data_IF_678535974979
#
_entry.id   IF_678535974979
#
_cell.length_a   1.000
_cell.length_b   1.000
_cell.length_c   1.000
_cell.angle_alpha   90.00
_cell.angle_beta   90.00
_cell.angle_gamma   90.00
#
_symmetry.space_group_name_H-M   'P 1'
#
loop_
_entity.id
_entity.type
_entity.pdbx_description
1 polymer ?
#
# COMPACT_ATOMS: atom_id res chain seq x y z
N UNK A 1 32.63 9.63 9.67
CA UNK A 1 32.00 10.58 9.37
C UNK A 1 30.39 9.57 9.23
N UNK A 2 29.46 9.86 9.71
CA UNK A 2 28.24 8.68 9.25
C UNK A 2 27.45 9.29 7.89
N UNK A 3 27.47 8.71 6.73
CA UNK A 3 26.91 9.23 5.87
C UNK A 3 25.42 8.88 6.24
N UNK A 4 24.59 10.44 6.30
CA UNK A 4 23.22 10.27 6.43
C UNK A 4 22.84 9.73 4.94
N UNK A 5 21.84 8.47 5.43
CA UNK A 5 21.28 7.60 3.51
C UNK A 5 19.66 8.33 4.39
N UNK A 6 19.20 7.61 2.55
CA UNK A 6 17.50 8.51 2.30
C UNK A 6 16.95 7.38 3.59
N UNK A 7 17.50 6.18 3.58
CA UNK A 7 16.45 5.09 4.42
C UNK A 7 16.58 5.52 5.96
N UNK A 8 17.46 6.33 6.49
CA UNK A 8 18.08 6.68 8.35
C UNK A 8 17.06 8.03 7.89
N UNK A 9 16.99 8.83 7.33
CA UNK A 9 16.22 9.94 7.20
C UNK A 9 14.41 9.94 6.96
N UNK A 10 14.46 8.74 6.63
CA UNK A 10 12.78 8.07 5.99
C UNK A 10 12.14 7.39 7.75
N UNK A 11 13.32 6.96 8.24
CA UNK A 11 13.05 6.17 9.89
C UNK A 11 12.78 7.28 10.63
N UNK A 12 13.53 8.67 10.34
CA UNK A 12 13.20 9.71 11.19
C UNK A 12 11.69 10.39 11.59
N UNK A 13 11.67 10.13 9.80
CA UNK A 13 10.32 11.03 9.07
C UNK A 13 9.33 10.45 9.98
N UNK A 14 9.23 9.28 10.01
CA UNK A 14 8.31 8.45 10.85
C UNK A 14 7.73 8.50 11.87
N UNK A 15 9.45 8.62 12.78
CA UNK A 15 9.16 8.60 13.98
C UNK A 15 8.82 10.16 14.59
N UNK A 16 9.27 11.21 13.77
CA UNK A 16 8.54 12.49 14.21
C UNK A 16 6.87 12.88 13.84
N UNK A 17 6.44 11.94 12.81
CA UNK A 17 5.34 11.74 12.46
C UNK A 17 4.03 11.08 13.67
N UNK A 18 5.13 9.94 13.79
CA UNK A 18 4.31 9.51 15.15
C UNK A 18 4.32 10.10 16.28
N UNK A 19 5.53 10.83 16.68
CA UNK A 19 5.31 12.11 17.90
C UNK A 19 4.20 13.19 17.50
N UNK A 20 4.14 13.70 16.03
CA UNK A 20 3.26 14.93 16.22
C UNK A 20 1.78 14.10 16.23
N UNK A 21 1.48 12.53 16.04
CA UNK A 21 0.29 12.03 15.93
C UNK A 21 -0.45 12.09 17.61
N UNK A 22 1.12 11.86 18.80
CA UNK A 22 1.10 11.63 20.00
C UNK A 22 0.83 12.98 20.72
N UNK A 23 0.92 14.30 19.88
CA UNK A 23 1.23 15.29 20.77
C UNK A 23 0.45 15.67 21.59
N UNK A 24 0.32 16.02 23.23
CA UNK A 24 -0.50 16.32 24.03
C UNK A 24 -0.78 17.82 23.78
N UNK A 25 -0.08 18.75 23.01
CA UNK A 25 0.40 20.00 23.65
C UNK A 25 0.38 20.87 21.97
N UNK A 26 -0.40 21.83 22.07
CA UNK A 26 0.19 22.93 20.71
C UNK A 26 1.22 23.39 20.41
N UNK A 27 2.14 23.07 21.23
CA UNK A 27 3.94 24.04 21.03
C UNK A 27 4.24 22.10 20.99
N UNK A 28 4.41 20.85 21.08
CA UNK A 28 4.79 19.84 20.61
C UNK A 28 4.22 19.77 19.53
N UNK A 29 3.20 19.79 18.94
CA UNK A 29 2.20 19.81 17.70
C UNK A 29 3.21 20.62 16.81
N UNK A 30 3.58 21.84 16.54
CA UNK A 30 4.25 22.95 16.32
C UNK A 30 5.75 22.48 16.03
N UNK A 31 6.07 22.07 16.93
CA UNK A 31 7.45 21.24 17.18
C UNK A 31 7.69 20.23 16.06
N UNK A 32 6.74 19.29 16.37
CA UNK A 32 6.95 17.99 15.61
C UNK A 32 6.92 18.30 13.97
N UNK A 33 5.54 19.16 13.74
CA UNK A 33 5.46 19.66 12.09
C UNK A 33 7.02 20.35 11.74
N UNK A 34 7.03 21.07 12.46
CA UNK A 34 8.74 21.76 11.41
C UNK A 34 9.90 21.00 11.87
N UNK A 35 9.85 19.76 12.53
CA UNK A 35 10.12 18.67 12.21
C UNK A 35 10.60 17.91 10.84
N UNK A 36 9.15 17.51 10.55
CA UNK A 36 8.61 16.81 9.48
C UNK A 36 8.75 17.42 8.30
N UNK A 37 8.82 18.87 8.05
CA UNK A 37 9.23 19.93 7.12
C UNK A 37 10.86 19.43 6.78
N UNK A 38 11.38 19.81 7.73
CA UNK A 38 12.99 19.68 7.96
C UNK A 38 13.51 18.57 7.39
N UNK A 39 12.86 17.35 7.67
CA UNK A 39 13.53 15.78 7.38
C UNK A 39 12.84 15.56 5.59
N UNK A 40 11.63 16.04 5.69
CA UNK A 40 11.21 16.26 4.09
C UNK A 40 12.12 16.66 3.26
N UNK A 41 12.36 18.35 3.69
CA UNK A 41 13.20 18.96 2.60
C UNK A 41 14.50 18.34 2.44
N UNK A 42 15.01 17.63 3.92
CA UNK A 42 16.51 17.02 3.63
C UNK A 42 16.59 15.93 2.59
N UNK A 43 15.42 14.87 2.63
CA UNK A 43 15.17 13.91 1.68
C UNK A 43 15.08 14.36 0.04
N UNK A 44 14.20 15.57 0.08
CA UNK A 44 14.15 16.00 -1.45
C UNK A 44 15.18 16.17 -1.91
N UNK A 45 16.19 16.68 -1.02
CA UNK A 45 17.90 17.56 -1.29
C UNK A 45 18.70 15.92 -2.15
N UNK A 46 18.65 15.22 -1.07
CA UNK A 46 19.67 14.12 -1.07
C UNK A 46 18.64 13.46 -2.64
N UNK A 47 17.56 13.15 -2.56
CA UNK A 47 17.40 13.02 -3.84
C UNK A 47 17.18 13.94 -5.09
N UNK A 48 17.39 14.82 -5.23
CA UNK A 48 18.31 15.90 -6.19
C UNK A 48 19.41 15.73 -6.25
N UNK A 49 20.70 15.24 -5.45
CA UNK A 49 21.72 14.82 -5.46
C UNK A 49 22.16 13.65 -5.76
N UNK A 50 21.34 12.77 -6.01
CA UNK A 50 21.40 11.74 -6.42
C UNK A 50 21.28 11.49 -7.89
N UNK A 51 22.91 10.78 -8.58
CA UNK A 51 23.02 11.13 -9.89
C UNK A 51 22.16 9.75 -10.61
N UNK A 52 21.80 9.03 -9.91
CA UNK A 52 20.60 8.08 -10.70
C UNK A 52 19.20 8.54 -10.99
N UNK A 53 19.25 9.18 -9.91
CA UNK A 53 17.15 9.98 -9.64
C UNK A 53 17.53 10.84 -11.33
N UNK A 54 18.52 12.00 -10.70
CA UNK A 54 18.81 13.24 -11.70
C UNK A 54 18.91 12.71 -12.96
N UNK A 55 19.55 11.35 -13.47
CA UNK A 55 19.78 11.33 -14.78
C UNK A 55 18.25 10.17 -15.15
N UNK A 56 17.82 9.96 -14.24
CA UNK A 56 16.01 9.59 -14.80
C UNK A 56 14.99 10.86 -14.63
N UNK A 57 15.43 11.30 -13.82
CA UNK A 57 14.35 13.03 -14.31
C UNK A 57 14.70 13.79 -15.53
N UNK A 58 15.98 13.39 -15.92
CA UNK A 58 16.11 14.20 -17.30
C UNK A 58 15.91 13.80 -18.08
N UNK A 59 16.24 12.12 -17.98
CA UNK A 59 15.60 11.42 -19.22
C UNK A 59 14.14 11.24 -19.31
N UNK A 60 13.29 11.12 -18.18
CA UNK A 60 11.67 11.44 -18.05
C UNK A 60 11.08 13.41 -18.70
N UNK A 61 12.16 13.85 -18.21
CA UNK A 61 11.91 15.05 -18.93
C UNK A 61 11.88 15.22 -20.70
N UNK A 62 13.53 15.06 -20.98
CA UNK A 62 13.59 14.78 -22.29
C UNK A 62 12.42 13.34 -23.13
N UNK A 63 11.57 13.44 -22.61
CA UNK A 63 10.32 12.26 -23.21
C UNK A 63 9.32 13.57 -23.14
N UNK A 64 9.12 14.97 -22.88
CA UNK A 64 7.95 15.44 -22.61
C UNK A 64 6.93 14.98 -21.50
N UNK A 65 7.20 14.12 -21.50
CA UNK A 65 6.33 13.54 -19.95
C UNK A 65 6.60 14.99 -18.98
N UNK A 66 5.38 15.72 -18.95
CA UNK A 66 4.98 16.83 -17.85
C UNK A 66 4.93 15.79 -16.78
N UNK A 67 5.25 15.73 -15.27
CA UNK A 67 4.86 14.98 -14.29
C UNK A 67 3.60 15.58 -13.74
N UNK A 68 2.48 14.88 -13.91
CA UNK A 68 1.20 14.86 -14.12
C UNK A 68 1.22 15.37 -12.21
N UNK A 69 0.54 16.40 -12.12
CA UNK A 69 -0.08 16.78 -11.18
C UNK A 69 -0.15 15.37 -9.89
N UNK A 70 0.05 15.41 -8.84
CA UNK A 70 0.06 14.29 -8.09
C UNK A 70 -1.82 14.19 -7.93
N UNK A 71 -2.31 13.29 -8.04
CA UNK A 71 -3.64 13.04 -7.96
C UNK A 71 -3.86 12.87 -6.70
N UNK A 72 -4.67 13.33 -5.93
CA UNK A 72 -4.96 13.21 -4.63
C UNK A 72 -5.15 11.47 -4.03
N UNK A 73 -4.27 11.85 -2.96
CA UNK A 73 -5.03 9.76 -2.88
C UNK A 73 -5.80 9.05 -2.91
N UNK A 74 -6.26 8.45 -3.78
CA UNK A 74 -7.64 7.47 -4.31
C UNK A 74 -7.84 6.90 -2.92
N UNK A 75 -9.34 7.08 -2.85
CA UNK A 75 -9.78 5.98 -1.64
C UNK A 75 -9.60 4.49 -1.25
N UNK A 76 -9.86 4.07 -0.41
CA UNK A 76 -9.92 2.41 -0.56
C UNK A 76 -11.36 2.68 -1.36
N UNK A 77 -11.58 1.04 -1.94
CA UNK A 77 -13.15 1.27 -2.50
C UNK A 77 -13.90 0.94 -0.79
N UNK A 78 -15.36 0.60 -0.95
CA UNK A 78 -15.77 0.07 0.29
C UNK A 78 -15.76 -1.60 0.24
N UNK A 79 -16.22 -1.71 1.64
CA UNK A 79 -16.58 -3.40 1.33
C UNK A 79 -17.49 -4.04 0.17
N UNK A 80 -18.75 -3.21 0.64
CA UNK A 80 -19.44 -3.95 -0.87
C UNK A 80 -18.99 -4.10 -1.84
N UNK A 81 -18.10 -2.79 -2.77
CA UNK A 81 -17.36 -2.95 -3.75
C UNK A 81 -16.04 -4.17 -3.81
N UNK A 82 -15.92 -4.38 -2.75
CA UNK A 82 -14.55 -5.27 -2.78
C UNK A 82 -15.21 -6.74 -2.94
N UNK A 83 -16.54 -6.77 -2.56
CA UNK A 83 -17.70 -8.22 -1.91
C UNK A 83 -17.88 -8.34 -3.79
N UNK A 84 -18.51 -7.33 -4.21
CA UNK A 84 -19.10 -7.39 -5.56
C UNK A 84 -17.97 -7.45 -6.79
N UNK A 85 -16.86 -7.31 -6.32
CA UNK A 85 -15.94 -7.70 -7.29
C UNK A 85 -15.31 -9.17 -7.24
N UNK A 86 -15.45 -9.76 -5.86
CA UNK A 86 -15.26 -10.78 -5.41
C UNK A 86 -15.94 -11.98 -5.75
N UNK A 87 -17.15 -11.42 -6.24
CA UNK A 87 -18.41 -12.31 -6.42
C UNK A 87 -18.35 -12.18 -7.98
N UNK A 88 -18.28 -11.79 -8.74
CA UNK A 88 -18.32 -11.36 -9.94
C UNK A 88 -16.89 -12.71 -10.35
N UNK A 89 -15.63 -12.76 -9.68
CA UNK A 89 -14.90 -13.75 -10.46
C UNK A 89 -15.10 -15.11 -9.01
N UNK A 90 -16.31 -15.10 -9.05
CA UNK A 90 -16.57 -16.29 -8.13
C UNK A 90 -17.75 -16.84 -9.34
N UNK A 91 -18.35 -16.03 -9.72
CA UNK A 91 -19.65 -16.61 -10.96
C UNK A 91 -18.87 -16.65 -12.08
N UNK A 92 -17.66 -16.30 -12.14
CA UNK A 92 -16.93 -16.52 -13.54
C UNK A 92 -16.82 -15.36 -14.43
N UNK A 93 -17.96 -14.18 -14.23
CA UNK A 93 -17.91 -13.08 -14.61
C UNK A 93 -16.21 -12.15 -14.98
N UNK A 94 -15.40 -11.90 -14.15
CA UNK A 94 -14.10 -11.98 -14.31
C UNK A 94 -12.95 -13.49 -13.98
N UNK A 95 -12.45 -12.85 -14.74
CA UNK A 95 -10.89 -13.91 -14.68
C UNK A 95 -10.18 -13.57 -13.93
N UNK A 96 -9.19 -14.36 -13.48
CA UNK A 96 -7.93 -14.00 -12.33
C UNK A 96 -7.23 -12.64 -12.67
N UNK A 97 -6.60 -12.66 -14.11
CA UNK A 97 -6.08 -11.72 -14.88
C UNK A 97 -7.00 -9.90 -14.65
N UNK A 98 -8.22 -10.34 -14.73
CA UNK A 98 -9.01 -9.33 -14.88
C UNK A 98 -9.22 -8.63 -13.11
N UNK A 99 -9.55 -10.01 -12.26
CA UNK A 99 -9.44 -9.30 -10.41
C UNK A 99 -8.02 -8.44 -10.12
N UNK A 100 -7.09 -9.31 -10.39
CA UNK A 100 -5.32 -9.17 -10.41
C UNK A 100 -5.10 -7.75 -10.86
N UNK A 101 -5.16 -7.07 -12.32
CA UNK A 101 -5.43 -5.99 -12.55
C UNK A 101 -6.22 -5.09 -12.03
N UNK A 102 -7.66 -5.31 -12.01
CA UNK A 102 -8.43 -4.30 -10.72
C UNK A 102 -7.72 -4.30 -9.51
N UNK A 103 -7.65 -4.90 -8.80
CA UNK A 103 -6.73 -5.14 -7.60
C UNK A 103 -5.48 -4.30 -7.53
N UNK A 104 -4.57 -4.34 -8.77
CA UNK A 104 -2.93 -3.48 -8.61
C UNK A 104 -3.28 -1.79 -9.27
N UNK A 105 -4.31 -1.87 -10.19
CA UNK A 105 -4.37 -0.35 -10.58
C UNK A 105 -5.08 0.32 -9.13
N UNK A 106 -5.56 -0.28 -7.75
CA UNK A 106 -6.85 0.38 -6.85
C UNK A 106 -4.95 0.89 -5.58
N UNK A 107 -4.06 -0.57 -5.38
CA UNK A 107 -3.00 -0.26 -4.75
C UNK A 107 -2.34 0.77 -4.70
N UNK A 108 -2.11 0.81 -6.62
CA UNK A 108 -1.26 2.19 -7.35
C UNK A 108 -1.48 3.35 -6.38
N UNK A 109 -2.86 3.28 -6.21
CA UNK A 109 -3.38 4.53 -6.17
C UNK A 109 -3.91 5.18 -4.45
N UNK A 110 -3.80 4.33 -3.61
CA UNK A 110 -4.36 4.46 -2.68
C UNK A 110 -3.09 3.69 -1.47
N UNK A 111 -3.32 5.07 -0.54
CA UNK A 111 -2.37 5.15 0.96
C UNK A 111 -2.61 3.91 1.86
N UNK A 112 -1.96 2.77 1.51
CA UNK A 112 -2.81 1.53 2.46
C UNK A 112 -2.27 1.55 3.88
N UNK A 113 -3.19 1.70 4.93
CA UNK A 113 -3.26 1.55 6.56
C UNK A 113 -1.98 0.54 6.75
N UNK A 114 -1.18 0.72 8.21
CA UNK A 114 0.05 0.04 7.85
C UNK A 114 -0.52 -0.15 9.25
N UNK A 115 -1.12 -0.42 10.37
CA UNK A 115 -2.06 -0.50 11.25
C UNK A 115 -3.07 -1.46 10.50
N UNK A 116 -2.82 -2.77 11.21
CA UNK A 116 -4.20 -4.37 11.37
C UNK A 116 -5.88 -3.75 12.40
N UNK A 117 -5.56 -2.29 12.91
CA UNK A 117 -6.66 -2.32 13.96
C UNK A 117 -7.63 -0.75 12.96
N UNK A 118 -6.74 -0.28 11.88
CA UNK A 118 -7.08 0.83 11.60
C UNK A 118 -8.06 0.53 10.43
N UNK A 119 -9.18 1.33 10.18
CA UNK A 119 -10.52 1.61 9.35
C UNK A 119 -9.82 1.15 7.96
N UNK A 120 -10.96 0.24 7.56
CA UNK A 120 -10.65 -0.33 6.20
C UNK A 120 -9.45 -0.94 5.74
N UNK A 121 -8.56 -1.12 6.97
CA UNK A 121 -7.35 -2.35 7.00
C UNK A 121 -7.70 -4.06 6.42
N UNK A 122 -8.51 -4.48 7.08
CA UNK A 122 -8.67 -5.77 6.01
C UNK A 122 -9.20 -5.25 4.60
N UNK A 123 -9.44 -4.42 4.64
CA UNK A 123 -10.08 -4.28 2.70
C UNK A 123 -9.05 -4.19 2.24
N UNK A 124 -7.83 -3.33 2.94
CA UNK A 124 -6.57 -2.91 2.06
C UNK A 124 -5.39 -4.43 2.33
N UNK A 125 -5.64 -5.23 3.21
CA UNK A 125 -5.14 -6.22 3.25
C UNK A 125 -5.87 -7.85 1.93
N UNK A 126 -7.08 -7.97 1.44
CA UNK A 126 -7.29 -8.16 0.51
C UNK A 126 -7.29 -7.45 -0.55
N UNK A 127 -7.16 -6.81 -0.72
CA UNK A 127 -6.75 -5.87 -1.99
C UNK A 127 -5.35 -6.15 -2.59
N UNK A 128 -4.24 -6.31 -1.17
CA UNK A 128 -2.84 -6.85 -1.63
C UNK A 128 -3.19 -7.79 -1.95
N UNK A 129 -3.40 -8.89 -1.53
CA UNK A 129 -3.44 -9.95 -1.53
C UNK A 129 -4.30 -10.45 -2.93
N UNK A 130 -4.62 -9.96 -3.63
CA UNK A 130 -5.38 -9.56 -4.92
C UNK A 130 -4.60 -9.35 -6.15
N UNK A 131 -3.99 -8.39 -5.63
CA UNK A 131 -2.86 -7.57 -6.68
C UNK A 131 -1.97 -8.27 -6.46
N UNK A 132 -1.33 -9.38 -5.78
CA UNK A 132 -0.50 -10.12 -4.96
C UNK A 132 -1.00 -11.65 -5.89
N UNK A 133 -2.27 -11.82 -6.60
CA UNK A 133 -2.63 -13.41 -7.34
C UNK A 133 -1.19 -14.12 -7.93
N UNK A 134 -0.29 -13.67 -8.93
CA UNK A 134 0.66 -14.43 -8.92
C UNK A 134 1.28 -14.63 -8.06
N UNK A 135 0.99 -14.45 -6.68
CA UNK A 135 2.47 -15.21 -5.89
C UNK A 135 1.68 -15.87 -4.84
N UNK A 136 0.10 -14.90 -4.36
CA UNK A 136 -0.80 -16.10 -3.67
C UNK A 136 -2.38 -16.20 -4.71
N UNK A 137 -1.57 -18.28 -4.18
CA UNK A 137 -2.79 -19.02 -5.36
C UNK A 137 -4.22 -18.88 -4.80
N UNK A 138 -4.44 -17.93 -4.59
CA UNK A 138 -6.11 -17.79 -4.13
C UNK A 138 -7.08 -18.09 -4.95
N UNK A 139 -8.14 -18.90 -5.04
CA UNK A 139 -9.17 -19.35 -5.54
C UNK A 139 -10.72 -18.88 -5.73
N UNK A 140 -11.56 -19.13 -6.79
CA UNK A 140 -12.81 -18.33 -6.57
C UNK A 140 -13.21 -19.28 -5.32
N UNK A 141 -12.81 -20.38 -5.18
CA UNK A 141 -13.59 -21.01 -4.14
C UNK A 141 -13.26 -20.59 -2.64
N UNK A 142 -12.34 -19.78 -2.51
CA UNK A 142 -12.04 -19.03 -1.48
C UNK A 142 -12.88 -18.05 -1.23
N UNK A 143 -13.68 -17.29 -1.61
CA UNK A 143 -14.28 -16.21 -1.73
C UNK A 143 -15.56 -16.07 -0.67
N UNK A 144 -15.98 -17.38 0.06
CA UNK A 144 -16.63 -17.48 1.11
C UNK A 144 -16.17 -17.02 2.39
N UNK A 145 -14.77 -17.57 2.16
CA UNK A 145 -13.38 -17.35 3.14
C UNK A 145 -13.00 -15.70 3.47
N UNK A 146 -12.99 -15.06 2.51
CA UNK A 146 -12.05 -14.09 2.15
C UNK A 146 -13.60 -12.76 2.39
N UNK A 147 -15.13 -13.03 2.34
CA UNK A 147 -15.79 -12.38 2.88
C UNK A 147 -16.31 -12.44 4.05
N UNK A 148 -15.86 -13.81 4.86
CA UNK A 148 -16.10 -13.55 6.37
C UNK A 148 -14.85 -13.28 7.11
N UNK A 149 -13.74 -13.46 5.95
CA UNK A 149 -13.09 -12.17 6.93
C UNK A 149 -13.15 -10.94 7.00
N UNK A 150 -13.38 -10.31 5.86
CA UNK A 150 -14.06 -9.02 6.00
C UNK A 150 -15.46 -8.44 6.55
N UNK A 151 -16.12 -9.30 7.47
CA UNK A 151 -17.26 -9.17 8.51
C UNK A 151 -16.53 -8.86 10.01
N UNK A 152 -15.66 -10.45 10.23
CA UNK A 152 -14.99 -10.91 11.38
C UNK A 152 -13.81 -10.42 12.13
N UNK A 153 -13.16 -9.80 10.83
CA UNK A 153 -12.20 -9.90 11.19
C UNK A 153 -11.38 -10.69 11.33
N UNK A 154 -11.15 -12.02 11.88
CA UNK A 154 -10.38 -12.99 12.00
C UNK A 154 -8.86 -13.13 11.04
N UNK A 155 -7.83 -11.68 11.57
CA UNK A 155 -7.00 -12.37 11.04
C UNK A 155 -5.80 -13.70 11.20
N UNK A 156 -6.32 -14.69 12.41
CA UNK A 156 -5.56 -15.85 12.21
C UNK A 156 -6.23 -16.84 10.91
N UNK A 157 -7.81 -16.83 10.94
CA UNK A 157 -8.08 -17.39 9.81
C UNK A 157 -7.53 -17.05 8.49
N UNK A 158 -7.67 -15.73 7.99
CA UNK A 158 -7.08 -15.25 7.30
C UNK A 158 -5.66 -15.35 6.81
N UNK A 159 -4.89 -15.50 7.68
CA UNK A 159 -3.11 -15.75 7.51
C UNK A 159 -3.38 -17.03 7.21
N UNK A 160 -3.91 -17.97 7.72
CA UNK A 160 -4.32 -19.66 7.71
C UNK A 160 -4.72 -19.95 6.42
N UNK A 161 -5.49 -18.98 5.53
CA UNK A 161 -6.32 -19.41 3.92
C UNK A 161 -4.97 -18.96 3.24
N UNK A 162 -4.38 -17.66 3.23
CA UNK A 162 -3.64 -17.04 2.76
C UNK A 162 -2.25 -17.89 2.34
N UNK A 163 -1.65 -18.59 3.70
CA UNK A 163 -0.43 -19.48 3.98
C UNK A 163 -0.70 -20.76 2.96
N UNK A 164 -2.14 -21.46 3.17
CA UNK A 164 -2.74 -22.89 2.40
C UNK A 164 -2.85 -22.25 0.84
N UNK A 165 -3.15 -21.26 0.31
CA UNK A 165 -2.97 -20.58 -1.02
C UNK A 165 -1.50 -20.42 -1.64
N UNK A 166 -1.00 -20.11 -0.44
CA UNK A 166 0.55 -19.77 -1.00
C UNK A 166 1.07 -21.19 -1.04
N UNK A 167 1.28 -22.00 -0.64
CA UNK A 167 1.57 -23.60 -0.58
C UNK A 167 0.98 -24.41 -1.84
N UNK A 168 -0.08 -23.97 -2.16
CA UNK A 168 -0.57 -24.23 -3.38
C UNK A 168 0.08 -24.24 -4.76
N UNK A 169 0.33 -23.02 -4.63
CA UNK A 169 1.48 -22.47 -5.53
C UNK A 169 2.91 -23.33 -6.05
N UNK A 170 3.55 -23.40 -4.70
CA UNK A 170 4.57 -24.21 -5.05
C UNK A 170 4.52 -25.76 -5.15
N UNK A 171 3.13 -26.25 -4.77
CA UNK A 171 2.75 -27.58 -5.63
C UNK A 171 2.49 -27.60 -7.41
N UNK A 172 2.26 -27.01 -8.05
CA UNK A 172 1.99 -26.83 -9.25
C UNK A 172 3.24 -26.47 -10.29
N UNK A 173 4.49 -25.54 -8.91
CA UNK A 173 5.33 -25.46 -9.99
C UNK A 173 6.64 -26.82 -10.18
#
# INVERSE_FOLDING_TARGET
MATVTETSLRQRLARVEALERGATTPGERAAAARARERLMARIVQLRASDPVARFVAAHVASLGVSPARPAPPARLPTEGQLVAALLRWRAGDWGRDELQLWAERIVDRVVLPTDPEAEGAAVAEVLLQLAMLHRVALQPRDVGAICAFLGDRDWRAWFALVAAASERRYRRG
#
